data_IF_340802385776
#
_entry.id   IF_340802385776
#
_cell.length_a   1.000
_cell.length_b   1.000
_cell.length_c   1.000
_cell.angle_alpha   90.00
_cell.angle_beta   90.00
_cell.angle_gamma   90.00
#
_symmetry.space_group_name_H-M   'P 1'
#
loop_
_entity.id
_entity.type
_entity.pdbx_description
1 polymer ?
#
# COMPACT_ATOMS: atom_id res chain seq x y z
N UNK A 1 -20.92 -5.86 12.98
CA UNK A 1 -19.65 -6.01 12.86
C UNK A 1 -18.78 -5.43 12.45
N UNK A 2 -17.68 -5.10 12.59
CA UNK A 2 -16.36 -4.57 13.02
C UNK A 2 -15.76 -3.98 11.57
N UNK A 3 -15.71 -2.34 11.32
CA UNK A 3 -15.53 -1.56 10.20
C UNK A 3 -13.89 -1.79 10.00
N UNK A 4 -13.50 -1.82 8.85
CA UNK A 4 -12.11 -1.73 8.74
C UNK A 4 -11.83 -0.62 7.28
N UNK A 5 -10.76 0.83 7.83
CA UNK A 5 -10.14 1.76 6.49
C UNK A 5 -9.32 0.49 6.10
N UNK A 6 -9.24 0.74 5.00
CA UNK A 6 -8.03 0.12 3.99
C UNK A 6 -7.70 1.14 2.84
N UNK A 7 -6.62 1.30 2.65
CA UNK A 7 -5.56 1.89 1.90
C UNK A 7 -5.00 1.63 0.80
N UNK A 8 -5.01 2.19 -0.56
CA UNK A 8 -4.31 1.35 -1.57
C UNK A 8 -3.21 1.65 -1.65
N UNK A 9 -2.35 0.83 -2.00
CA UNK A 9 -0.91 1.36 -3.01
C UNK A 9 -0.36 1.68 -3.95
N UNK A 10 0.66 1.54 -4.66
CA UNK A 10 1.54 2.31 -5.77
C UNK A 10 0.52 1.06 -7.06
N UNK A 11 0.52 1.37 -8.12
CA UNK A 11 -0.20 1.61 -8.89
C UNK A 11 -1.70 2.30 -9.20
N UNK A 12 -2.33 2.20 -8.36
CA UNK A 12 -4.10 2.83 -8.64
C UNK A 12 -3.80 4.12 -8.52
N UNK A 13 -2.70 5.17 -8.10
CA UNK A 13 -2.66 6.38 -8.90
C UNK A 13 -3.22 6.81 -10.19
N UNK A 14 -4.09 8.07 -10.35
CA UNK A 14 -4.29 8.35 -11.63
C UNK A 14 -4.38 10.00 -11.39
N UNK A 15 -3.87 10.89 -12.65
CA UNK A 15 -3.88 12.24 -12.61
C UNK A 15 -5.49 13.09 -12.62
N UNK A 16 -5.34 13.61 -11.67
CA UNK A 16 -7.13 13.59 -11.51
C UNK A 16 -7.13 13.60 -9.62
N UNK A 17 -6.75 12.43 -9.31
CA UNK A 17 -6.92 11.81 -8.00
C UNK A 17 -6.72 12.66 -6.76
N UNK A 18 -8.25 12.77 -5.90
CA UNK A 18 -8.10 13.64 -5.08
C UNK A 18 -8.81 14.92 -4.82
N UNK A 19 -8.52 15.41 -6.34
CA UNK A 19 -8.87 17.10 -6.70
C UNK A 19 -10.37 17.58 -6.48
N UNK A 20 -11.39 16.81 -6.64
CA UNK A 20 -13.00 17.13 -6.10
C UNK A 20 -13.16 17.20 -4.45
N UNK A 21 -12.39 16.08 -4.33
CA UNK A 21 -12.29 16.55 -2.38
C UNK A 21 -11.77 18.00 -2.26
N UNK A 22 -10.44 18.09 -3.00
CA UNK A 22 -9.70 19.59 -2.63
C UNK A 22 -10.46 20.68 -2.93
N UNK A 23 -11.15 20.78 -4.53
CA UNK A 23 -12.20 21.91 -4.33
C UNK A 23 -13.22 21.78 -3.72
N UNK A 24 -13.86 20.61 -3.04
CA UNK A 24 -15.27 20.62 -2.20
C UNK A 24 -15.10 20.45 -0.82
N UNK A 25 -14.13 20.36 -0.27
CA UNK A 25 -14.03 20.60 1.28
C UNK A 25 -12.45 21.29 1.79
N UNK A 26 -12.84 21.82 2.89
CA UNK A 26 -11.82 22.75 3.73
C UNK A 26 -10.94 21.76 4.17
N UNK A 27 -11.24 20.45 4.68
CA UNK A 27 -10.25 19.66 5.30
C UNK A 27 -9.41 18.66 4.33
N UNK A 28 -10.09 18.31 2.88
CA UNK A 28 -9.31 17.78 2.44
C UNK A 28 -8.15 18.54 1.97
N UNK A 29 -8.50 20.57 0.95
CA UNK A 29 -7.67 21.22 0.91
C UNK A 29 -6.84 21.38 2.00
N UNK A 30 -6.54 21.51 3.21
CA UNK A 30 -5.54 21.44 4.05
C UNK A 30 -4.20 20.44 3.97
N UNK A 31 -4.96 19.17 3.63
CA UNK A 31 -3.93 18.06 3.50
C UNK A 31 -3.42 18.57 2.24
N UNK A 32 -3.61 18.67 1.17
CA UNK A 32 -2.80 19.01 0.07
C UNK A 32 -1.91 20.13 0.00
N UNK A 33 -2.29 21.57 0.73
CA UNK A 33 -1.55 22.55 1.02
C UNK A 33 -0.65 22.03 1.94
N UNK A 34 -1.15 21.08 2.73
CA UNK A 34 0.49 21.16 4.20
C UNK A 34 1.02 20.33 3.35
N UNK A 35 0.91 19.40 2.66
CA UNK A 35 1.85 18.59 1.62
C UNK A 35 2.62 19.40 1.07
N UNK A 36 2.24 20.52 0.26
CA UNK A 36 2.91 21.48 -0.55
C UNK A 36 3.79 22.35 -0.10
N UNK A 37 3.49 22.31 1.41
CA UNK A 37 3.89 23.34 2.73
C UNK A 37 5.93 21.97 2.77
N UNK A 38 5.24 21.24 3.01
CA UNK A 38 6.48 20.36 4.09
C UNK A 38 7.31 18.85 3.36
N UNK A 39 6.94 19.53 1.91
CA UNK A 39 7.68 18.84 1.26
C UNK A 39 8.37 19.58 -0.36
N UNK A 40 9.49 19.32 -0.72
CA UNK A 40 10.42 19.65 -1.81
C UNK A 40 9.83 19.58 -3.09
N UNK A 41 8.60 19.02 -3.35
CA UNK A 41 7.63 18.63 -4.38
C UNK A 41 6.32 19.21 -4.26
N UNK A 42 5.85 19.58 -5.74
CA UNK A 42 4.60 20.40 -5.94
C UNK A 42 3.78 18.63 -5.91
N UNK A 43 2.97 18.71 -4.88
CA UNK A 43 1.87 17.52 -4.74
C UNK A 43 0.83 17.98 -5.43
N UNK A 44 0.32 19.02 -5.31
CA UNK A 44 -0.72 19.25 -6.42
C UNK A 44 -0.63 19.48 -7.42
N UNK A 45 0.28 20.17 -8.09
CA UNK A 45 0.65 20.01 -9.20
C UNK A 45 0.20 18.21 -9.88
N UNK A 46 1.53 17.78 -9.31
CA UNK A 46 1.55 16.09 -9.10
C UNK A 46 0.01 15.11 -9.44
N UNK A 47 -0.55 16.02 -8.79
CA UNK A 47 -1.93 14.69 -8.30
C UNK A 47 -2.94 15.68 -8.99
N UNK A 48 -3.14 16.96 -9.95
CA UNK A 48 -3.82 17.47 -10.45
C UNK A 48 -3.92 17.60 -12.14
N UNK A 49 -2.64 18.10 -12.32
CA UNK A 49 -2.21 18.14 -13.84
C UNK A 49 -1.73 17.48 -14.48
N UNK A 50 -1.78 16.69 -16.00
CA UNK A 50 -1.04 16.09 -16.55
C UNK A 50 0.40 15.97 -16.85
N UNK A 51 1.10 14.51 -15.73
CA UNK A 51 2.76 14.16 -16.09
C UNK A 51 2.56 13.51 -15.87
N UNK A 52 3.89 12.82 -16.38
CA UNK A 52 4.05 11.60 -16.10
C UNK A 52 5.14 11.10 -14.95
N UNK A 53 5.71 11.92 -14.13
CA UNK A 53 6.34 11.99 -12.76
C UNK A 53 5.42 11.38 -11.97
N UNK A 54 4.17 11.49 -11.80
CA UNK A 54 3.05 10.50 -10.90
C UNK A 54 3.75 9.07 -10.63
N UNK A 55 3.68 8.39 -11.96
CA UNK A 55 3.82 7.18 -11.91
C UNK A 55 5.44 7.00 -11.52
N UNK A 56 6.56 7.74 -11.39
CA UNK A 56 7.49 7.43 -10.72
C UNK A 56 7.75 7.47 -9.61
N UNK A 57 8.23 6.05 -8.56
CA UNK A 57 8.30 6.21 -7.48
C UNK A 57 8.64 6.62 -6.39
N UNK A 58 9.30 7.28 -6.69
CA UNK A 58 10.10 8.67 -5.87
C UNK A 58 8.93 9.50 -5.21
N UNK A 59 7.55 10.23 -6.54
CA UNK A 59 7.36 11.09 -6.73
C UNK A 59 5.76 10.61 -6.51
N UNK A 60 5.36 9.21 -7.12
CA UNK A 60 3.99 8.07 -6.30
C UNK A 60 3.82 8.33 -4.82
N UNK A 61 4.50 7.87 -4.09
CA UNK A 61 4.36 7.96 -3.10
C UNK A 61 3.57 8.82 -1.88
N UNK A 62 4.32 10.09 -2.44
CA UNK A 62 3.92 11.13 -1.53
C UNK A 62 2.72 11.73 -1.80
N UNK A 63 2.46 11.70 -3.14
CA UNK A 63 1.12 11.73 -4.07
C UNK A 63 -0.09 10.98 -3.45
N UNK A 64 0.11 9.55 -3.58
CA UNK A 64 -0.72 8.55 -2.49
C UNK A 64 -1.65 8.95 -1.69
N UNK A 65 -0.27 9.09 -0.68
CA UNK A 65 -0.51 9.16 1.12
C UNK A 65 -1.41 10.36 1.21
N UNK A 66 -1.04 11.91 -0.02
CA UNK A 66 -1.92 13.56 0.46
C UNK A 66 -3.16 12.90 -0.26
N UNK A 67 -3.61 12.52 -0.91
CA UNK A 67 -4.60 11.80 -2.09
C UNK A 67 -5.51 10.81 -1.13
N UNK A 68 -5.14 9.95 -0.44
CA UNK A 68 -5.71 9.08 0.37
C UNK A 68 -5.93 9.63 2.17
N UNK A 69 -5.53 10.49 1.98
CA UNK A 69 -5.39 11.11 4.27
C UNK A 69 -6.22 12.73 3.18
N UNK A 70 -6.28 12.79 2.62
CA UNK A 70 -7.61 14.22 1.88
C UNK A 70 -8.50 13.65 1.92
N UNK A 71 -9.12 12.22 1.52
CA UNK A 71 -10.35 12.00 1.37
C UNK A 71 -10.63 11.23 2.68
N UNK A 72 -9.76 10.40 3.60
CA UNK A 72 -10.11 10.13 4.89
C UNK A 72 -10.53 11.33 6.17
N UNK A 73 -9.63 12.34 5.69
CA UNK A 73 -10.25 13.88 6.79
C UNK A 73 -11.61 13.90 6.44
N UNK A 74 -12.07 13.89 4.88
CA UNK A 74 -13.46 13.96 4.77
C UNK A 74 -14.49 13.05 5.46
N UNK A 75 -14.38 11.66 5.06
CA UNK A 75 -14.95 10.46 6.05
C UNK A 75 -15.17 10.81 7.61
N UNK A 76 -13.91 11.13 8.47
CA UNK A 76 -13.39 11.34 9.52
C UNK A 76 -14.17 12.80 10.22
N UNK A 77 -14.69 13.23 9.38
CA UNK A 77 -15.56 14.49 9.60
C UNK A 77 -17.11 14.17 9.31
N UNK A 78 -17.44 13.50 8.76
CA UNK A 78 -18.37 12.79 8.70
C UNK A 78 -19.08 11.65 9.44
N UNK A 79 -18.57 11.37 11.00
CA UNK A 79 -18.04 10.72 11.82
C UNK A 79 -18.12 9.60 12.01
N UNK A 80 -17.90 8.76 10.53
CA UNK A 80 -17.17 7.40 10.71
C UNK A 80 -16.14 7.36 11.19
N UNK A 81 -15.77 5.90 11.91
CA UNK A 81 -14.86 5.80 12.72
C UNK A 81 -14.82 4.13 12.26
N UNK A 82 -13.13 3.99 11.76
CA UNK A 82 -13.19 2.42 11.98
C UNK A 82 -12.72 2.09 12.93
N UNK A 83 -12.80 -0.01 13.16
CA UNK A 83 -12.44 -0.64 14.53
C UNK A 83 -11.35 -1.06 14.33
N UNK A 84 -10.27 -1.40 12.90
CA UNK A 84 -9.04 -1.42 12.12
C UNK A 84 -9.11 -0.86 10.94
N UNK A 85 -7.83 -0.78 11.12
CA UNK A 85 -7.22 0.38 9.70
C UNK A 85 -5.91 -1.04 9.13
N UNK A 86 -5.86 -1.19 7.91
CA UNK A 86 -4.82 -1.34 7.06
C UNK A 86 -4.24 -0.72 6.08
N UNK A 87 -3.17 -0.82 5.38
CA UNK A 87 -2.71 -0.83 3.86
C UNK A 87 -2.16 -1.14 3.35
N UNK A 88 -2.01 -1.20 1.94
CA UNK A 88 -1.26 -2.04 1.26
C UNK A 88 0.05 -1.00 0.38
N UNK A 89 1.39 -2.26 1.27
CA UNK A 89 2.73 -0.95 1.08
C UNK A 89 2.83 0.10 1.88
N UNK A 90 3.18 1.31 0.81
CA UNK A 90 3.02 2.45 0.97
C UNK A 90 1.38 3.02 1.78
N UNK A 91 0.11 2.13 1.55
CA UNK A 91 -1.03 2.65 2.02
C UNK A 91 -0.72 2.25 3.74
N UNK A 92 -0.26 1.36 3.85
CA UNK A 92 0.44 1.34 5.71
C UNK A 92 0.20 2.63 6.09
N UNK A 93 1.05 3.34 5.66
CA UNK A 93 0.94 4.87 6.43
C UNK A 93 -0.27 5.61 6.34
N UNK A 94 -0.94 5.66 5.30
CA UNK A 94 -2.70 6.26 5.54
C UNK A 94 -2.85 5.53 6.94
N UNK A 95 -2.67 4.26 7.30
CA UNK A 95 -3.28 3.34 7.86
C UNK A 95 -2.69 4.04 9.66
N UNK A 96 -1.83 4.05 9.15
CA UNK A 96 -0.72 4.53 10.45
C UNK A 96 -1.10 5.81 10.65
N UNK A 97 -1.82 6.89 9.92
CA UNK A 97 -2.34 8.05 10.28
C UNK A 97 -3.92 8.19 10.89
N UNK A 98 -4.64 6.98 9.96
CA UNK A 98 -5.92 6.82 10.72
C UNK A 98 -6.02 6.42 12.21
N UNK A 99 -5.20 5.53 12.55
CA UNK A 99 -4.84 4.78 13.94
C UNK A 99 -4.36 5.72 14.63
N UNK A 100 -4.06 7.45 14.65
CA UNK A 100 -3.20 8.23 15.15
C UNK A 100 -1.70 7.82 15.72
N UNK A 101 -1.50 7.04 15.34
CA UNK A 101 0.17 6.45 14.97
C UNK A 101 0.75 7.57 14.56
N UNK A 102 0.74 8.00 13.88
CA UNK A 102 1.51 9.12 13.01
C UNK A 102 1.11 9.85 12.66
N UNK A 103 1.57 11.55 12.17
CA UNK A 103 0.77 12.42 12.09
C UNK A 103 0.84 12.43 10.45
N UNK A 104 -0.25 13.53 9.34
CA UNK A 104 0.41 13.38 8.31
C UNK A 104 1.18 14.25 7.81
N UNK A 105 2.01 14.84 8.34
CA UNK A 105 3.25 15.56 8.08
C UNK A 105 4.42 14.59 7.99
N UNK A 106 4.19 13.76 9.34
CA UNK A 106 5.21 12.97 9.14
C UNK A 106 5.46 11.48 8.32
N UNK A 107 3.89 11.33 8.21
CA UNK A 107 4.02 10.39 7.22
C UNK A 107 4.27 10.70 5.83
N UNK A 108 3.88 11.66 5.40
CA UNK A 108 4.42 12.22 3.81
C UNK A 108 5.80 12.99 3.48
N UNK A 109 5.94 12.98 5.05
CA UNK A 109 8.18 13.11 4.53
C UNK A 109 8.74 12.24 4.92
N UNK A 110 7.85 10.70 5.53
CA UNK A 110 8.81 9.95 5.35
C UNK A 110 8.37 8.70 4.08
N UNK A 111 7.38 8.88 3.42
CA UNK A 111 6.60 7.95 2.57
C UNK A 111 7.92 9.16 0.81
N UNK A 112 8.17 10.00 1.35
CA UNK A 112 8.68 10.69 0.20
C UNK A 112 9.97 10.22 0.49
N UNK A 113 10.42 10.35 1.56
CA UNK A 113 12.20 9.97 1.73
C UNK A 113 12.22 8.27 1.35
N UNK A 114 11.23 7.46 1.80
CA UNK A 114 10.82 6.10 1.23
C UNK A 114 10.97 5.65 0.09
N UNK A 115 10.28 6.40 -0.98
CA UNK A 115 10.13 6.58 -2.36
C UNK A 115 11.16 6.84 -2.93
N UNK A 116 12.52 7.55 -2.91
CA UNK A 116 13.81 8.14 -3.02
C UNK A 116 14.47 6.62 -2.65
N UNK A 117 14.50 6.55 -1.49
CA UNK A 117 15.29 5.11 -1.30
C UNK A 117 14.82 3.76 -1.79
N UNK A 118 13.53 3.51 -2.26
CA UNK A 118 13.04 2.47 -3.37
C UNK A 118 13.36 2.59 -4.48
N UNK A 119 13.42 3.92 -5.09
CA UNK A 119 13.70 3.84 -6.54
C UNK A 119 15.34 4.22 -6.83
N UNK A 120 15.83 4.57 -5.62
CA UNK A 120 17.40 4.60 -6.35
C UNK A 120 18.52 3.56 -5.54
N UNK A 121 17.79 2.41 -4.35
CA UNK A 121 18.89 1.33 -4.38
C UNK A 121 19.37 0.74 -4.71
N UNK A 122 18.15 -0.10 -5.53
CA UNK A 122 19.14 -1.28 -6.97
C UNK A 122 19.00 -0.17 -8.43
N UNK A 123 20.33 -0.41 -8.56
CA UNK A 123 20.16 0.44 -10.41
C UNK A 123 18.90 -0.19 -10.89
N UNK A 124 18.29 0.33 -12.22
CA UNK A 124 17.46 0.15 -13.19
C UNK A 124 17.84 -1.25 -14.30
N UNK A 125 17.16 -2.03 -13.94
CA UNK A 125 17.42 -3.11 -15.44
C UNK A 125 17.93 -4.69 -13.80
N UNK A 126 18.40 -4.14 -12.83
CA UNK A 126 19.15 -5.01 -12.20
C UNK A 126 17.74 -5.79 -11.29
N UNK A 127 16.42 -5.81 -11.53
CA UNK A 127 15.87 -6.09 -10.87
C UNK A 127 14.41 -5.82 -11.33
N UNK A 128 13.30 -6.87 -11.03
CA UNK A 128 12.36 -6.77 -11.76
C UNK A 128 10.94 -7.25 -10.77
N UNK A 129 10.04 -7.14 -10.99
CA UNK A 129 8.78 -7.71 -10.55
C UNK A 129 7.58 -8.52 -11.66
N UNK A 130 7.36 -9.19 -11.22
CA UNK A 130 5.73 -9.85 -12.17
C UNK A 130 4.85 -10.35 -11.45
N UNK A 131 3.72 -10.38 -12.10
CA UNK A 131 2.52 -10.51 -11.30
C UNK A 131 2.35 -12.11 -11.90
N UNK A 132 2.05 -13.04 -10.89
CA UNK A 132 1.40 -14.78 -11.32
C UNK A 132 0.01 -14.69 -11.05
N UNK A 133 -0.63 -15.09 -12.23
CA UNK A 133 -2.12 -15.19 -12.06
C UNK A 133 -2.63 -16.59 -12.26
N UNK A 134 -3.75 -17.12 -12.01
CA UNK A 134 -4.04 -18.16 -11.89
C UNK A 134 -3.51 -19.26 -11.05
N UNK A 135 -2.10 -18.91 -9.95
CA UNK A 135 -1.66 -19.85 -9.29
C UNK A 135 -1.82 -19.86 -7.83
N UNK A 136 -2.23 -21.32 -7.16
CA UNK A 136 -2.05 -21.09 -6.00
C UNK A 136 -0.64 -20.72 -5.12
N UNK A 137 -0.57 -19.98 -4.12
CA UNK A 137 0.44 -19.16 -3.20
C UNK A 137 2.02 -20.50 -2.45
N UNK A 138 0.98 -21.64 -2.58
CA UNK A 138 1.55 -22.95 -1.78
C UNK A 138 2.52 -23.21 -3.13
N UNK A 139 2.34 -23.68 -4.34
CA UNK A 139 2.32 -23.69 -5.67
C UNK A 139 3.85 -23.05 -6.30
N UNK A 140 3.50 -21.68 -5.93
CA UNK A 140 4.53 -20.61 -6.00
C UNK A 140 5.39 -20.77 -5.32
N UNK A 141 5.61 -20.89 -3.76
CA UNK A 141 6.13 -21.00 -2.81
C UNK A 141 7.46 -22.23 -3.22
N UNK A 142 6.77 -23.01 -3.52
CA UNK A 142 7.29 -24.69 -3.90
C UNK A 142 8.41 -24.32 -5.21
N UNK A 143 8.10 -23.51 -6.25
CA UNK A 143 8.77 -23.48 -7.54
C UNK A 143 10.23 -22.33 -7.22
N UNK A 144 9.84 -21.29 -6.27
CA UNK A 144 10.72 -20.45 -6.49
C UNK A 144 12.19 -20.53 -5.84
N UNK A 145 12.08 -21.66 -4.45
CA UNK A 145 12.94 -22.37 -4.19
C UNK A 145 14.42 -22.88 -4.91
N UNK A 146 13.67 -23.16 -6.25
CA UNK A 146 14.69 -24.31 -7.04
C UNK A 146 14.88 -23.00 -8.78
N UNK A 147 14.93 -22.24 -8.31
CA UNK A 147 15.48 -21.08 -9.27
C UNK A 147 16.71 -20.24 -8.99
N UNK A 148 17.89 -20.02 -9.62
CA UNK A 148 19.21 -19.25 -9.62
C UNK A 148 19.02 -18.17 -9.31
N UNK A 149 19.24 -17.88 -7.67
CA UNK A 149 19.27 -15.97 -7.59
C UNK A 149 18.39 -15.84 -6.53
N UNK A 150 18.30 -14.40 -6.73
CA UNK A 150 17.19 -13.81 -5.54
C UNK A 150 15.65 -13.62 -6.12
N UNK A 151 14.73 -14.24 -6.38
CA UNK A 151 13.55 -14.39 -6.38
C UNK A 151 12.45 -14.67 -5.38
N UNK A 152 11.85 -13.88 -4.94
CA UNK A 152 10.51 -13.89 -3.86
C UNK A 152 9.74 -13.60 -4.07
N UNK A 153 7.99 -14.04 -3.26
CA UNK A 153 7.14 -13.31 -3.16
C UNK A 153 7.21 -11.68 -2.30
N UNK A 154 6.60 -10.88 -3.39
CA UNK A 154 6.54 -9.45 -3.03
C UNK A 154 5.20 -9.18 -2.63
N UNK A 155 4.50 -9.84 -2.97
CA UNK A 155 3.08 -9.69 -2.24
C UNK A 155 1.67 -10.75 -2.38
N UNK A 156 1.31 -11.23 -1.68
CA UNK A 156 0.35 -12.09 -1.64
C UNK A 156 -1.19 -11.05 -1.71
N UNK A 157 -1.74 -10.81 -2.91
CA UNK A 157 -2.78 -9.98 -3.03
C UNK A 157 -4.37 -10.48 -2.76
N UNK A 158 -4.30 -11.69 -3.16
CA UNK A 158 -5.66 -12.46 -2.98
C UNK A 158 -5.49 -13.70 -3.65
N UNK A 159 -6.46 -14.94 -3.41
CA UNK A 159 -6.15 -16.14 -4.39
C UNK A 159 -5.81 -16.07 -5.94
N UNK A 160 -4.48 -16.45 -6.66
CA UNK A 160 -4.51 -16.36 -7.41
C UNK A 160 -4.08 -14.83 -8.29
N UNK A 161 -3.92 -13.75 -7.55
CA UNK A 161 -2.75 -13.26 -7.67
C UNK A 161 -1.70 -12.69 -7.05
N UNK A 162 -0.61 -13.13 -7.11
CA UNK A 162 0.75 -13.34 -6.44
C UNK A 162 2.09 -12.37 -7.07
N UNK A 163 2.63 -11.31 -6.78
CA UNK A 163 3.44 -11.00 -6.85
C UNK A 163 4.80 -11.57 -6.68
N UNK A 164 5.67 -11.58 -7.95
CA UNK A 164 7.30 -12.07 -7.51
C UNK A 164 8.00 -11.25 -7.77
N UNK A 165 8.80 -10.67 -7.25
CA UNK A 165 10.17 -9.88 -7.09
C UNK A 165 11.90 -10.35 -6.62
N UNK A 166 12.63 -9.58 -7.22
CA UNK A 166 14.07 -9.91 -7.29
C UNK A 166 14.91 -9.80 -8.12
N UNK A 167 16.54 -10.30 -8.77
CA UNK A 167 16.78 -9.74 -9.71
C UNK A 167 16.40 -10.54 -11.38
N UNK A 168 16.51 -9.44 -12.21
CA UNK A 168 15.65 -9.26 -13.27
C UNK A 168 15.78 -10.76 -13.91
N UNK A 169 17.04 -11.51 -14.03
CA UNK A 169 17.20 -12.62 -14.05
C UNK A 169 16.30 -14.00 -14.12
N UNK A 170 16.61 -13.99 -12.55
CA UNK A 170 16.09 -14.65 -11.75
C UNK A 170 14.38 -14.82 -11.41
N UNK A 171 13.63 -13.42 -12.18
CA UNK A 171 12.20 -13.14 -12.39
C UNK A 171 11.88 -13.90 -13.31
N UNK A 172 13.17 -13.28 -14.67
CA UNK A 172 12.68 -14.08 -15.56
C UNK A 172 12.24 -15.37 -15.89
N UNK A 173 13.32 -16.64 -15.29
CA UNK A 173 13.48 -17.62 -15.17
C UNK A 173 12.14 -18.41 -14.03
N UNK A 174 11.86 -17.99 -12.90
CA UNK A 174 10.83 -17.80 -12.06
C UNK A 174 9.58 -17.96 -12.70
N UNK A 175 8.91 -16.60 -13.95
CA UNK A 175 8.32 -16.94 -14.57
C UNK A 175 7.82 -17.85 -15.63
N UNK A 176 8.94 -18.39 -16.13
CA UNK A 176 9.21 -19.48 -17.02
C UNK A 176 8.78 -20.89 -16.55
N UNK A 177 9.12 -20.83 -14.96
CA UNK A 177 9.00 -22.13 -14.27
C UNK A 177 7.62 -22.18 -14.05
N UNK A 178 7.18 -20.86 -13.53
CA UNK A 178 5.46 -21.41 -13.36
C UNK A 178 4.82 -21.59 -14.21
N UNK A 179 4.94 -20.72 -15.30
CA UNK A 179 4.28 -21.12 -16.54
C UNK A 179 4.09 -22.81 -16.54
N UNK A 180 5.03 -23.13 -16.65
CA UNK A 180 5.35 -24.85 -17.19
C UNK A 180 4.58 -25.52 -15.76
N UNK A 181 4.33 -24.34 -14.97
CA UNK A 181 4.09 -25.42 -13.55
C UNK A 181 2.77 -25.25 -13.67
N UNK A 182 1.71 -24.63 -14.41
CA UNK A 182 0.25 -24.17 -14.70
C UNK A 182 0.15 -23.04 -14.17
N UNK A 183 0.86 -21.50 -13.91
CA UNK A 183 0.07 -20.41 -14.09
C UNK A 183 -0.50 -20.19 -15.16
N UNK A 184 -1.33 -19.35 -15.09
CA UNK A 184 -2.33 -18.79 -16.59
C UNK A 184 -1.88 -17.65 -17.14
N UNK A 185 -0.96 -16.94 -16.46
CA UNK A 185 -0.27 -15.65 -17.09
C UNK A 185 0.78 -15.31 -16.01
N UNK A 186 1.95 -15.12 -16.38
CA UNK A 186 2.81 -14.58 -15.47
C UNK A 186 3.23 -12.91 -16.40
N UNK A 187 2.86 -11.76 -15.80
CA UNK A 187 2.96 -10.38 -16.81
C UNK A 187 4.27 -9.46 -15.61
N UNK A 188 4.85 -8.98 -16.24
CA UNK A 188 6.11 -8.30 -15.98
C UNK A 188 5.05 -6.91 -15.59
N UNK A 189 5.69 -6.60 -14.49
CA UNK A 189 5.59 -4.87 -14.00
C UNK A 189 5.98 -3.99 -14.64
N UNK A 190 5.87 -2.83 -14.99
CA UNK A 190 6.62 -1.40 -14.83
C UNK A 190 7.00 -0.77 -14.06
N UNK A 191 7.76 -1.19 -13.05
CA UNK A 191 8.25 -0.60 -11.89
C UNK A 191 10.09 -0.50 -11.60
N UNK A 192 9.91 0.54 -11.59
CA UNK A 192 11.80 0.46 -11.25
C UNK A 192 12.64 -0.42 -10.43
N UNK A 193 12.27 -1.10 -9.41
CA UNK A 193 12.77 -1.81 -8.98
C UNK A 193 12.20 -3.17 -8.22
N UNK A 194 13.40 -3.64 -7.65
CA UNK A 194 12.72 -5.39 -7.02
C UNK A 194 12.39 -4.96 -5.42
N UNK A 195 11.05 -4.29 -5.57
CA UNK A 195 10.49 -4.20 -4.27
C UNK A 195 10.11 -5.26 -3.45
N UNK A 196 9.80 -5.12 -2.22
CA UNK A 196 9.22 -6.43 -1.16
C UNK A 196 10.26 -7.51 -1.28
N UNK A 197 11.40 -7.15 -1.88
CA UNK A 197 12.92 -8.46 -2.42
C UNK A 197 13.39 -8.26 -1.18
N UNK A 198 14.73 -9.26 -0.76
CA UNK A 198 15.86 -8.94 -0.24
C UNK A 198 16.63 -8.02 -0.61
N UNK A 199 16.63 -7.63 -1.90
CA UNK A 199 17.50 -6.44 -2.67
C UNK A 199 17.38 -5.54 -2.01
N UNK A 200 16.31 -4.85 -1.08
CA UNK A 200 15.92 -3.84 -0.84
C UNK A 200 16.20 -3.66 0.62
N UNK A 201 16.75 -4.48 1.40
CA UNK A 201 17.51 -4.54 2.67
C UNK A 201 18.16 -3.12 2.93
N UNK A 202 19.20 -2.85 2.14
CA UNK A 202 19.74 -1.54 2.46
C UNK A 202 18.53 -0.10 2.64
N UNK A 203 17.74 -0.41 1.45
CA UNK A 203 17.15 0.78 1.70
C UNK A 203 15.78 0.41 3.19
N UNK A 204 15.61 -0.70 3.43
CA UNK A 204 14.83 -0.86 4.72
C UNK A 204 15.77 0.43 6.04
N UNK A 205 17.36 -0.32 5.95
CA UNK A 205 17.92 0.02 7.20
C UNK A 205 18.29 1.39 6.78
N UNK A 206 18.38 1.97 5.81
CA UNK A 206 17.74 3.76 6.13
C UNK A 206 16.23 4.07 6.05
N UNK A 207 15.91 3.67 6.11
CA UNK A 207 14.74 4.08 6.42
C UNK A 207 14.55 4.16 7.65
N UNK A 208 14.84 3.44 8.28
CA UNK A 208 15.05 3.07 9.99
C UNK A 208 15.90 4.86 10.51
N UNK A 209 16.65 5.06 9.60
CA UNK A 209 17.61 6.42 10.56
C UNK A 209 16.57 7.47 9.72
N UNK A 210 15.68 7.58 9.16
CA UNK A 210 14.92 8.31 8.62
C UNK A 210 13.43 8.27 9.82
N UNK A 211 13.00 7.10 10.32
CA UNK A 211 12.04 7.02 11.03
C UNK A 211 12.63 7.45 12.27
N UNK A 212 14.28 7.30 12.76
CA UNK A 212 14.69 7.20 14.17
C UNK A 212 13.96 9.04 14.98
N UNK A 213 13.69 9.89 14.08
CA UNK A 213 13.58 11.26 14.60
C UNK A 213 11.82 11.68 14.25
N UNK A 214 11.39 10.59 14.07
CA UNK A 214 9.85 10.47 13.81
C UNK A 214 9.30 10.24 14.73
N UNK A 215 7.93 10.89 15.80
CA UNK A 215 7.28 10.96 16.94
C UNK A 215 5.92 9.90 16.42
N UNK A 216 6.29 8.85 17.26
CA UNK A 216 5.12 8.05 17.08
C UNK A 216 3.87 7.29 18.20
N UNK A 217 2.88 7.24 18.02
CA UNK A 217 1.82 6.70 19.05
C UNK A 217 1.46 5.77 19.43
N UNK A 218 0.86 4.65 20.59
CA UNK A 218 0.42 3.96 20.48
C UNK A 218 -1.62 4.02 19.77
N UNK A 219 -1.18 2.97 19.05
CA UNK A 219 -2.58 2.85 18.00
C UNK A 219 -3.92 3.23 19.03
N UNK A 220 -4.95 4.27 18.29
CA UNK A 220 -6.11 4.09 18.69
C UNK A 220 -6.69 3.45 18.30
N UNK A 221 -6.47 2.57 17.27
CA UNK A 221 -7.75 1.08 17.03
C UNK A 221 -6.33 0.28 16.32
N UNK A 222 -6.36 -0.62 16.68
CA UNK A 222 -5.25 -1.41 15.85
C UNK A 222 -5.26 -1.04 14.15
N UNK A 223 -3.75 -1.25 14.41
CA UNK A 223 -3.22 -1.38 12.70
C UNK A 223 -3.40 -3.12 12.50
N UNK A 224 -2.98 -3.44 11.03
CA UNK A 224 -2.35 -4.76 10.35
C UNK A 224 -1.39 -4.69 10.03
N UNK A 225 0.14 -5.12 10.39
CA UNK A 225 1.07 -5.03 9.94
C UNK A 225 1.63 -5.85 8.26
N UNK A 226 1.50 -5.51 7.09
CA UNK A 226 1.65 -5.97 6.03
C UNK A 226 2.81 -7.20 6.00
N UNK A 227 4.07 -6.98 6.98
CA UNK A 227 5.04 -7.87 7.16
C UNK A 227 4.58 -9.19 8.29
N UNK A 228 3.87 -8.90 8.97
CA UNK A 228 3.23 -10.18 10.24
C UNK A 228 2.34 -10.19 9.83
N UNK A 229 1.26 -9.66 9.12
CA UNK A 229 -0.16 -9.90 9.30
C UNK A 229 -1.14 -9.78 10.38
N UNK A 230 0.14 -9.66 11.58
CA UNK A 230 -0.91 -9.05 12.82
C UNK A 230 -1.36 -8.17 13.26
N UNK A 231 -2.37 -7.98 14.28
CA UNK A 231 -2.65 -6.31 14.80
C UNK A 231 -1.62 -5.73 15.74
N UNK A 232 -1.21 -5.00 15.40
CA UNK A 232 -0.42 -3.61 16.55
C UNK A 232 -1.36 -2.93 16.73
N UNK A 233 -0.47 -2.76 18.47
CA UNK A 233 -1.82 -2.02 19.23
C UNK A 233 -0.76 -1.32 20.24
N UNK A 234 0.53 -1.33 20.42
CA UNK A 234 1.78 -0.81 20.31
C UNK A 234 2.90 -0.32 19.60
N UNK A 235 3.31 1.06 19.92
CA UNK A 235 3.75 1.89 19.60
C UNK A 235 5.29 1.68 19.02
N UNK A 236 5.99 0.49 20.09
CA UNK A 236 6.67 -0.15 20.08
C UNK A 236 7.59 -1.02 19.10
N UNK A 237 6.71 -1.56 18.30
CA UNK A 237 6.63 -2.53 17.11
C UNK A 237 6.68 -1.13 15.89
N UNK A 238 6.43 -0.45 15.78
CA UNK A 238 5.69 0.42 14.22
C UNK A 238 7.31 0.66 13.19
N UNK A 239 8.23 0.88 13.94
CA UNK A 239 9.19 1.61 13.21
C UNK A 239 10.35 0.20 13.04
N UNK A 240 10.42 -0.32 13.49
CA UNK A 240 11.11 -1.58 13.16
C UNK A 240 10.19 -2.16 11.99
N UNK A 241 9.18 -2.80 11.81
CA UNK A 241 7.97 -2.81 10.92
C UNK A 241 8.08 -2.42 9.88
N UNK A 242 7.87 -1.18 9.90
CA UNK A 242 8.00 -0.37 8.52
C UNK A 242 9.16 -0.19 8.00
N UNK A 243 10.34 -0.77 8.25
CA UNK A 243 11.72 -0.72 8.35
C UNK A 243 11.92 -1.75 7.37
N UNK A 244 11.41 -3.48 7.83
CA UNK A 244 11.38 -4.37 7.14
C UNK A 244 10.30 -4.59 6.36
N UNK A 245 9.46 -3.66 6.63
CA UNK A 245 8.37 -3.95 5.36
C UNK A 245 8.76 -3.56 3.55
N UNK A 246 9.98 -2.46 3.69
CA UNK A 246 10.65 -2.53 2.44
C UNK A 246 11.23 -3.70 1.74
N UNK A 247 11.56 -4.47 2.32
CA UNK A 247 12.16 -5.84 1.83
C UNK A 247 11.39 -7.34 2.12
N UNK A 248 10.29 -7.17 2.58
CA UNK A 248 9.64 -8.25 2.91
C UNK A 248 8.34 -8.57 2.21
N UNK A 249 7.59 -9.57 2.30
CA UNK A 249 6.60 -9.64 1.49
C UNK A 249 5.23 -8.92 1.78
N UNK A 250 4.69 -8.43 1.22
CA UNK A 250 3.09 -7.87 1.80
C UNK A 250 2.54 -9.24 1.72
N UNK A 251 1.97 -8.78 2.95
CA UNK A 251 0.50 -10.53 3.51
C UNK A 251 -0.32 -10.12 3.16
N UNK A 252 -1.01 -9.14 2.30
CA UNK A 252 -2.73 -8.34 2.21
C UNK A 252 -3.61 -9.90 2.41
N UNK A 253 -3.42 -10.94 1.49
CA UNK A 253 -4.57 -11.75 1.75
C UNK A 253 -4.53 -11.88 2.87
N UNK A 254 -3.58 -12.52 4.24
CA UNK A 254 -3.19 -13.30 5.42
C UNK A 254 -4.08 -11.78 6.14
N UNK A 255 -3.42 -10.61 5.84
CA UNK A 255 -4.31 -9.43 6.51
C UNK A 255 -5.54 -9.36 6.68
N UNK A 256 -6.31 -9.33 5.48
CA UNK A 256 -7.88 -9.41 5.19
C UNK A 256 -8.18 -10.60 5.89
N UNK A 257 -8.19 -12.25 5.96
CA UNK A 257 -8.23 -12.79 6.60
C UNK A 257 -8.40 -12.90 8.32
N UNK A 258 -7.21 -12.18 8.73
CA UNK A 258 -6.91 -12.07 9.88
C UNK A 258 -7.81 -10.97 10.33
N UNK A 259 -8.51 -9.84 9.77
CA UNK A 259 -9.28 -8.68 10.25
C UNK A 259 -10.67 -9.78 10.10
N UNK A 260 -11.25 -9.97 9.06
CA UNK A 260 -12.32 -11.17 9.23
C UNK A 260 -12.49 -12.22 10.49
N UNK A 261 -11.49 -13.16 10.06
CA UNK A 261 -11.21 -13.77 11.59
C UNK A 261 -11.84 -13.12 12.87
N UNK A 262 -11.41 -11.83 13.26
CA UNK A 262 -11.65 -11.09 14.31
C UNK A 262 -12.96 -10.08 14.61
N UNK A 263 -13.99 -10.11 13.01
CA UNK A 263 -15.19 -9.83 12.82
C UNK A 263 -15.50 -8.66 11.97
N UNK A 264 -14.32 -8.43 11.39
CA UNK A 264 -14.32 -7.63 10.08
C UNK A 264 -15.70 -7.54 9.32
N UNK A 265 -16.62 -7.32 8.62
CA UNK A 265 -17.40 -7.86 7.71
C UNK A 265 -17.84 -6.01 6.68
N UNK A 266 -16.90 -5.56 7.28
CA UNK A 266 -17.60 -4.48 6.06
C UNK A 266 -15.78 -3.28 6.19
N UNK A 267 -15.24 -3.14 5.15
CA UNK A 267 -14.22 -2.51 4.63
C UNK A 267 -14.76 -1.38 3.43
N UNK A 268 -13.79 -0.09 4.18
CA UNK A 268 -14.07 0.74 3.45
C UNK A 268 -12.50 1.19 3.01
N UNK A 269 -12.43 0.81 1.65
CA UNK A 269 -11.05 1.38 0.63
C UNK A 269 -11.15 3.22 0.46
N UNK A 270 -10.25 3.40 1.11
CA UNK A 270 -10.30 5.17 1.11
C UNK A 270 -9.05 5.19 -0.01
N UNK A 271 -8.82 6.06 -0.79
CA UNK A 271 -8.31 6.41 -1.96
C UNK A 271 -8.52 6.20 -3.14
N UNK A 272 -7.54 6.94 -4.47
CA UNK A 272 -7.72 6.35 -5.68
C UNK A 272 -7.86 4.72 -6.04
N UNK A 273 -9.01 4.65 -6.61
CA UNK A 273 -9.40 3.30 -7.43
C UNK A 273 -10.31 2.57 -6.66
N UNK A 274 -9.97 0.95 -6.87
CA UNK A 274 -10.95 0.29 -6.14
C UNK A 274 -10.33 -1.24 -6.52
N UNK A 275 -8.82 -1.16 -6.00
CA UNK A 275 -7.87 -2.36 -6.35
C UNK A 275 -8.39 -3.54 -4.96
N UNK A 276 -8.33 -2.88 -3.97
CA UNK A 276 -8.19 -3.29 -2.71
C UNK A 276 -9.96 -4.09 -2.67
N UNK A 277 -10.82 -3.52 -3.21
CA UNK A 277 -11.86 -4.25 -3.28
C UNK A 277 -12.12 -4.99 -3.99
N UNK A 278 -11.29 -5.07 -5.03
CA UNK A 278 -11.06 -5.91 -6.31
C UNK A 278 -11.14 -7.67 -5.62
N UNK A 279 -9.51 -7.03 -4.94
CA UNK A 279 -8.83 -8.56 -4.36
C UNK A 279 -10.37 -9.05 -3.76
N UNK A 280 -10.78 -8.16 -2.72
CA UNK A 280 -11.88 -8.63 -1.27
C UNK A 280 -12.95 -9.64 -2.29
N UNK A 281 -13.25 -9.41 -3.07
CA UNK A 281 -14.06 -10.71 -3.96
C UNK A 281 -13.15 -11.92 -4.08
N UNK A 282 -11.75 -12.02 -4.50
CA UNK A 282 -11.35 -13.09 -4.51
C UNK A 282 -11.17 -13.47 -3.37
N UNK A 283 -11.23 -12.77 -1.95
CA UNK A 283 -10.52 -12.89 -0.54
C UNK A 283 -11.63 -13.35 0.15
N UNK A 284 -12.97 -13.07 0.03
CA UNK A 284 -14.38 -13.77 1.14
C UNK A 284 -15.45 -12.20 -0.01
N UNK A 285 -16.50 -12.98 -0.42
CA UNK A 285 -17.58 -12.16 -1.30
C UNK A 285 -19.03 -12.01 -0.07
N UNK A 286 -18.27 -12.28 0.95
CA UNK A 286 -19.70 -12.33 2.04
C UNK A 286 -19.71 -10.90 2.68
N UNK A 287 -18.30 -10.26 2.64
CA UNK A 287 -18.32 -9.19 3.47
C UNK A 287 -18.28 -7.83 2.41
N UNK A 288 -18.71 -6.70 3.45
CA UNK A 288 -19.02 -5.53 2.49
C UNK A 288 -17.40 -5.16 1.91
N UNK A 289 -17.27 -4.75 0.86
CA UNK A 289 -16.56 -3.82 0.87
C UNK A 289 -16.88 -2.67 -0.69
N UNK A 290 -16.40 -1.26 0.01
CA UNK A 290 -17.22 0.06 -0.35
C UNK A 290 -15.28 0.73 -0.71
N UNK A 291 -15.55 1.36 -2.22
CA UNK A 291 -14.89 1.78 -2.98
C UNK A 291 -14.80 4.09 -2.05
N UNK A 292 -14.29 4.82 -1.51
CA UNK A 292 -14.17 5.95 -1.13
C UNK A 292 -13.21 6.67 -2.52
N UNK A 293 -13.13 7.44 -3.72
CA UNK A 293 -11.71 7.55 -4.75
C UNK A 293 -12.89 8.94 -4.93
N UNK A 294 -13.80 8.82 -4.81
CA UNK A 294 -14.50 10.45 -5.37
C UNK A 294 -15.38 10.79 -4.88
N UNK A 295 -15.82 12.22 -4.59
CA UNK A 295 -16.89 12.99 -3.55
C UNK A 295 -18.00 12.26 -3.76
N UNK A 296 -18.50 12.05 -5.03
CA UNK A 296 -19.98 11.05 -5.47
C UNK A 296 -19.84 9.83 -4.60
N UNK A 297 -18.89 9.17 -4.38
CA UNK A 297 -18.56 7.82 -3.48
C UNK A 297 -19.14 7.73 -1.70
N UNK A 298 -18.89 9.27 -1.96
CA UNK A 298 -19.55 9.09 -0.06
C UNK A 298 -20.84 8.99 0.25
N UNK A 299 -22.22 9.14 -1.28
CA UNK A 299 -23.22 8.54 -0.71
C UNK A 299 -23.01 6.65 -0.38
N UNK A 300 -21.97 6.09 -0.83
CA UNK A 300 -22.08 4.72 -0.16
C UNK A 300 -21.59 4.44 1.00
N UNK A 301 -21.35 5.17 2.16
CA UNK A 301 -21.10 5.35 3.49
C UNK A 301 -22.75 5.30 3.74
N UNK A 302 -23.73 6.41 3.83
CA UNK A 302 -24.73 5.94 4.37
C UNK A 302 -25.27 4.72 4.68
N UNK A 303 -24.84 3.51 4.12
CA UNK A 303 -25.19 2.16 4.37
C UNK A 303 -24.68 1.77 5.40
N UNK A 304 -23.28 2.02 5.96
CA UNK A 304 -22.86 1.45 7.31
C UNK A 304 -22.57 2.47 8.15
N UNK A 305 -23.42 3.96 8.20
CA UNK A 305 -23.32 4.53 9.13
C UNK A 305 -24.39 5.18 9.65
#
# INVERSE_FOLDING_TARGET
GKIVFMFPGQGAQYVGMGKDFYDSFACSKEIFDKANEVLDIDVKKLCFEENEDINITEYTQAAMVTASVAILKKIEEMGLKPDLTAGLSLGEYCALVASDVMSFEDAVKVVRQRGILMQDTVPAGEGAMSAVLGMKKEAIEAVLPDVEGIVTIANYNCPGQIVISGESKAVAEAGEALKEAGAKRVLPLKVSGPFHSPMLKPAGEKLLDVLADVEVDDPTVPYVSNTTAEFITSKDEVKELLGRQVYSSVCWEQSIEKMIADGADTFVEIGPGRTLCGFMRKIDRNVKAINIAKVEDLEKLKEIM
#
